data_IF_487277491025
#
_entry.id   IF_487277491025
#
_cell.length_a   1.000
_cell.length_b   1.000
_cell.length_c   1.000
_cell.angle_alpha   90.00
_cell.angle_beta   90.00
_cell.angle_gamma   90.00
#
_symmetry.space_group_name_H-M   'P 1'
#
loop_
_entity.id
_entity.type
_entity.pdbx_description
1 polymer ?
#
# COMPACT_ATOMS: atom_id res chain seq x y z
N UNK A 1 2.52 16.68 6.02
CA UNK A 1 3.59 15.70 6.39
C UNK A 1 3.27 14.14 6.97
N UNK A 2 2.65 14.86 8.77
CA UNK A 2 2.24 13.93 9.56
C UNK A 2 1.28 12.66 8.88
N UNK A 3 0.05 13.24 8.12
CA UNK A 3 -0.99 12.18 7.90
C UNK A 3 -0.54 10.85 7.22
N UNK A 4 0.38 11.29 5.41
CA UNK A 4 0.63 10.23 5.06
C UNK A 4 1.74 9.16 5.86
N UNK A 5 2.36 10.21 7.05
CA UNK A 5 3.36 8.66 7.71
C UNK A 5 2.56 8.32 9.15
N UNK A 6 1.56 8.53 9.23
CA UNK A 6 0.50 8.01 9.74
C UNK A 6 -0.59 6.86 9.19
N UNK A 7 -0.45 6.92 7.63
CA UNK A 7 -1.38 5.75 6.78
C UNK A 7 -0.74 5.43 5.92
N UNK A 8 0.95 5.42 5.64
CA UNK A 8 1.86 4.45 5.65
C UNK A 8 1.23 3.62 4.74
N UNK A 9 1.19 2.59 6.43
CA UNK A 9 0.94 1.10 6.12
C UNK A 9 -0.51 0.70 5.25
N UNK A 10 -1.09 1.58 5.27
CA UNK A 10 -2.01 1.57 4.53
C UNK A 10 -2.37 1.85 2.57
N UNK A 11 -1.17 2.47 2.34
CA UNK A 11 -0.76 2.65 0.69
C UNK A 11 -0.10 1.42 0.05
N UNK A 12 -0.92 0.79 -0.09
CA UNK A 12 -0.72 -0.30 -0.68
C UNK A 12 -0.17 0.00 -1.94
N UNK A 13 -0.50 1.23 -3.10
CA UNK A 13 0.25 0.81 -4.06
C UNK A 13 1.65 1.22 -4.00
N UNK A 14 2.22 2.13 -2.70
CA UNK A 14 3.91 2.21 -2.72
C UNK A 14 4.72 0.78 -2.96
N UNK A 15 3.90 -0.38 -2.99
CA UNK A 15 4.45 -1.38 -3.63
C UNK A 15 4.78 -1.86 -4.88
N UNK A 16 4.22 -1.04 -5.62
CA UNK A 16 4.65 -0.84 -7.28
C UNK A 16 5.70 0.34 -7.74
N UNK A 17 6.02 1.23 -6.52
CA UNK A 17 7.20 1.72 -6.86
C UNK A 17 8.35 1.32 -7.20
N UNK A 18 8.96 -0.06 -6.45
CA UNK A 18 10.43 -0.47 -7.24
C UNK A 18 9.82 -0.61 -8.84
N UNK A 19 8.87 -1.32 -9.05
CA UNK A 19 8.90 -1.67 -10.30
C UNK A 19 8.35 -0.52 -11.64
N UNK A 20 7.77 0.90 -11.36
CA UNK A 20 7.95 2.19 -11.89
C UNK A 20 9.28 2.38 -11.73
N UNK A 21 9.78 2.45 -11.00
CA UNK A 21 11.48 3.16 -10.95
C UNK A 21 12.20 2.20 -11.83
N UNK A 22 11.62 0.88 -11.99
CA UNK A 22 13.00 -0.05 -13.00
C UNK A 22 12.23 0.09 -14.05
N UNK A 23 11.26 0.47 -14.80
CA UNK A 23 10.27 0.65 -15.75
C UNK A 23 10.94 1.43 -16.18
N UNK A 24 11.04 2.96 -15.96
CA UNK A 24 11.50 4.04 -15.93
C UNK A 24 13.10 4.02 -16.30
N UNK A 25 13.44 3.43 -15.20
CA UNK A 25 15.37 3.29 -15.48
C UNK A 25 15.61 2.46 -16.44
N UNK A 26 14.94 1.35 -16.67
CA UNK A 26 15.96 0.72 -18.17
C UNK A 26 16.02 1.45 -19.21
N UNK A 27 15.17 2.47 -19.94
CA UNK A 27 15.38 3.27 -21.03
C UNK A 27 16.31 4.36 -20.46
N UNK A 28 16.78 4.75 -18.96
CA UNK A 28 18.01 5.77 -18.80
C UNK A 28 19.04 4.98 -18.91
N UNK A 29 19.36 3.52 -18.14
CA UNK A 29 20.42 3.39 -17.76
C UNK A 29 20.57 1.78 -17.95
N UNK A 30 21.79 1.09 -18.24
CA UNK A 30 22.01 -0.49 -18.10
C UNK A 30 20.54 -1.18 -17.71
N UNK A 31 20.23 -2.25 -18.26
CA UNK A 31 19.09 -2.49 -18.12
C UNK A 31 19.64 -3.71 -16.56
N UNK A 32 20.03 -4.33 -16.72
CA UNK A 32 21.54 -5.27 -15.64
C UNK A 32 21.01 -4.24 -14.42
N UNK A 33 21.54 -2.84 -14.69
CA UNK A 33 21.94 -2.45 -13.43
C UNK A 33 20.68 -1.88 -12.85
N UNK A 34 19.77 -1.81 -13.36
CA UNK A 34 18.00 -0.91 -13.21
C UNK A 34 17.30 -2.39 -13.04
N UNK A 35 17.50 -3.67 -13.29
CA UNK A 35 16.77 -4.71 -12.84
C UNK A 35 17.36 -4.75 -11.31
N UNK A 36 18.61 -4.75 -10.93
CA UNK A 36 19.26 -5.20 -9.73
C UNK A 36 19.14 -3.80 -8.71
N UNK A 37 18.81 -2.58 -9.41
CA UNK A 37 18.92 -1.61 -8.36
C UNK A 37 16.96 -1.82 -7.88
N UNK A 38 16.84 -2.19 -8.95
CA UNK A 38 14.74 -2.21 -8.55
C UNK A 38 14.31 -3.71 -7.50
N UNK A 39 15.33 -4.40 -7.57
CA UNK A 39 15.21 -5.69 -6.65
C UNK A 39 15.81 -5.06 -5.51
N UNK A 40 16.58 -4.82 -5.07
CA UNK A 40 17.50 -4.32 -3.80
C UNK A 40 16.79 -3.45 -3.36
N UNK A 41 15.97 -2.43 -3.88
CA UNK A 41 14.64 -1.30 -3.40
C UNK A 41 13.60 -2.27 -3.15
N UNK A 42 12.83 -3.41 -4.08
CA UNK A 42 12.01 -4.11 -3.46
C UNK A 42 12.24 -4.93 -2.29
N UNK A 43 13.27 -5.69 -2.05
CA UNK A 43 13.81 -6.74 -1.13
C UNK A 43 14.09 -5.79 0.46
N UNK A 44 14.45 -4.23 0.38
CA UNK A 44 14.44 -3.51 1.38
C UNK A 44 12.97 -3.32 1.82
N UNK A 45 12.16 -3.18 1.02
CA UNK A 45 10.90 -2.57 0.94
C UNK A 45 9.81 -3.63 1.73
N UNK A 46 10.37 -5.09 1.33
CA UNK A 46 9.80 -6.24 2.17
C UNK A 46 10.23 -6.46 3.30
N UNK A 47 11.45 -6.39 3.48
CA UNK A 47 12.39 -6.62 5.07
C UNK A 47 11.60 -5.23 5.72
N UNK A 48 11.16 -4.10 5.32
CA UNK A 48 10.58 -3.03 6.56
C UNK A 48 8.97 -3.64 6.28
N UNK A 49 8.08 -4.02 5.37
CA UNK A 49 6.99 -4.64 5.55
C UNK A 49 6.86 -5.95 6.55
N UNK A 50 8.02 -6.93 6.63
CA UNK A 50 7.31 -7.78 7.66
C UNK A 50 8.27 -7.73 9.08
N UNK A 51 9.32 -6.73 8.65
CA UNK A 51 10.07 -6.43 10.63
C UNK A 51 9.24 -5.43 10.95
N UNK A 52 8.90 -4.34 10.52
CA UNK A 52 8.14 -3.17 11.16
C UNK A 52 7.21 -3.15 11.10
N UNK A 53 5.74 -3.36 10.25
CA UNK A 53 4.74 -3.17 9.75
C UNK A 53 3.84 -4.23 9.92
N UNK A 54 4.66 -5.68 10.19
CA UNK A 54 3.95 -7.00 10.47
C UNK A 54 3.11 -7.01 9.48
N UNK A 55 3.22 -6.77 8.16
CA UNK A 55 2.35 -7.19 7.36
C UNK A 55 3.21 -7.56 5.95
N UNK A 56 2.83 -7.95 4.88
CA UNK A 56 3.34 -7.50 3.42
C UNK A 56 2.46 -7.37 2.09
N UNK A 57 3.34 -6.33 1.18
CA UNK A 57 2.39 -5.56 0.75
C UNK A 57 2.67 -6.52 -0.63
N UNK A 58 0.87 -6.51 -1.30
CA UNK A 58 1.39 -8.10 -2.08
C UNK A 58 1.81 -7.63 -3.69
N UNK A 59 1.69 -6.38 -4.00
CA UNK A 59 2.13 -6.04 -4.90
C UNK A 59 3.74 -5.71 -5.15
N UNK A 60 4.27 -5.21 -3.81
CA UNK A 60 5.86 -5.71 -3.81
C UNK A 60 6.36 -7.22 -3.60
N UNK A 61 5.98 -7.62 -3.56
CA UNK A 61 5.98 -9.00 -3.04
C UNK A 61 6.35 -9.82 -4.77
N UNK A 62 5.15 -9.40 -5.44
CA UNK A 62 5.12 -9.88 -6.54
C UNK A 62 5.77 -9.10 -7.72
N UNK A 63 6.08 -7.95 -7.38
CA UNK A 63 7.04 -7.32 -8.42
C UNK A 63 8.51 -7.60 -7.99
N UNK A 64 8.69 -7.93 -6.71
CA UNK A 64 10.14 -8.46 -5.89
C UNK A 64 10.24 -9.56 -7.15
N UNK A 65 9.28 -10.42 -6.84
CA UNK A 65 9.35 -12.11 -8.05
C UNK A 65 9.88 -11.67 -9.15
N UNK A 66 8.89 -10.67 -10.00
CA UNK A 66 8.91 -10.42 -11.39
C UNK A 66 10.47 -10.04 -11.33
N UNK A 67 10.87 -9.12 -10.97
CA UNK A 67 12.37 -8.17 -11.05
C UNK A 67 13.07 -9.29 -10.68
N UNK A 68 13.43 -9.73 -9.65
CA UNK A 68 14.13 -10.84 -9.34
C UNK A 68 14.34 -12.40 -10.20
N UNK A 69 13.09 -12.88 -10.86
CA UNK A 69 13.50 -13.78 -12.15
C UNK A 69 13.68 -12.84 -13.22
N UNK A 70 13.59 -11.81 -13.61
CA UNK A 70 14.43 -11.15 -15.11
C UNK A 70 15.62 -10.99 -14.91
N UNK A 71 16.19 -10.41 -13.23
CA UNK A 71 17.71 -10.46 -12.77
C UNK A 71 17.74 -11.50 -13.18
N UNK A 72 17.76 -12.51 -12.56
CA UNK A 72 18.80 -13.65 -12.14
C UNK A 72 18.76 -14.28 -13.76
N UNK A 73 17.93 -14.43 -14.45
CA UNK A 73 18.02 -14.51 -16.10
C UNK A 73 18.44 -14.15 -16.85
N UNK A 74 18.63 -12.78 -16.60
CA UNK A 74 19.81 -12.08 -17.34
C UNK A 74 20.98 -12.52 -16.79
N UNK A 75 21.07 -12.43 -15.44
CA UNK A 75 22.47 -12.65 -14.74
C UNK A 75 23.09 -14.03 -15.18
N UNK A 76 22.57 -15.29 -15.43
CA UNK A 76 22.77 -16.37 -15.46
C UNK A 76 23.08 -16.94 -17.32
N UNK A 77 22.22 -16.32 -17.86
CA UNK A 77 21.91 -16.66 -19.50
C UNK A 77 22.97 -15.96 -20.33
N UNK A 78 23.19 -14.31 -19.47
CA UNK A 78 23.62 -13.57 -20.47
C UNK A 78 23.62 -12.84 -21.21
N UNK A 79 22.07 -13.67 -21.66
CA UNK A 79 21.14 -12.92 -22.93
C UNK A 79 20.01 -12.40 -22.29
N UNK A 80 19.63 -11.39 -23.29
CA UNK A 80 18.31 -10.61 -22.37
C UNK A 80 17.14 -12.01 -23.39
N UNK A 81 16.88 -12.61 -22.45
CA UNK A 81 16.14 -13.75 -22.40
C UNK A 81 14.67 -12.99 -22.82
N UNK A 82 14.01 -11.68 -21.96
CA UNK A 82 13.16 -10.99 -22.38
C UNK A 82 13.79 -9.29 -22.80
N UNK A 83 13.63 -9.39 -24.19
CA UNK A 83 13.94 -8.15 -25.04
C UNK A 83 12.94 -7.28 -23.92
N UNK A 84 13.95 -6.08 -24.07
CA UNK A 84 13.60 -4.97 -23.61
C UNK A 84 11.74 -4.64 -24.13
N UNK A 85 11.21 -4.27 -25.02
CA UNK A 85 10.12 -4.19 -25.47
C UNK A 85 9.23 -5.20 -24.74
N UNK A 86 9.33 -6.59 -24.31
CA UNK A 86 8.57 -7.33 -23.98
C UNK A 86 8.34 -7.50 -22.23
N UNK A 87 9.73 -6.96 -21.73
CA UNK A 87 9.87 -6.79 -20.46
C UNK A 87 8.51 -6.25 -19.29
N UNK A 88 7.87 -5.00 -19.55
CA UNK A 88 7.20 -4.02 -19.08
C UNK A 88 5.68 -5.09 -19.62
N UNK A 89 5.32 -5.77 -20.84
CA UNK A 89 4.18 -6.43 -20.79
C UNK A 89 4.47 -7.68 -20.06
N UNK A 90 5.68 -8.08 -19.74
CA UNK A 90 5.42 -9.53 -19.08
C UNK A 90 5.71 -9.23 -17.66
N UNK A 91 5.81 -7.85 -17.20
CA UNK A 91 5.67 -7.61 -15.94
C UNK A 91 4.21 -7.02 -15.28
N UNK A 92 3.29 -6.54 -16.64
CA UNK A 92 2.33 -6.03 -16.08
C UNK A 92 1.78 -7.59 -16.18
N UNK A 93 1.84 -8.52 -17.45
CA UNK A 93 0.72 -9.40 -17.21
C UNK A 93 1.09 -10.46 -15.41
N UNK A 94 2.39 -10.43 -14.97
CA UNK A 94 1.95 -10.88 -13.78
C UNK A 94 1.46 -10.47 -13.18
N UNK A 95 1.76 -8.78 -13.12
CA UNK A 95 0.81 -8.06 -11.87
C UNK A 95 -0.69 -8.34 -11.99
N UNK A 96 -0.88 -8.49 -13.38
CA UNK A 96 -2.81 -8.94 -13.62
C UNK A 96 -3.48 -10.45 -13.01
N UNK A 97 -2.39 -11.68 -13.26
CA UNK A 97 -2.82 -12.37 -13.18
C UNK A 97 -2.73 -12.46 -11.21
N UNK A 98 -2.19 -11.56 -10.91
CA UNK A 98 -1.74 -11.88 -8.82
C UNK A 98 -3.27 -10.78 -9.05
N UNK A 99 -3.17 -9.83 -9.45
CA UNK A 99 -4.53 -8.78 -8.80
C UNK A 99 -5.84 -9.58 -9.68
N UNK A 100 -6.00 -10.31 -10.45
CA UNK A 100 -6.75 -11.36 -10.45
C UNK A 100 -7.10 -12.07 -9.59
N UNK A 101 -6.63 -13.35 -8.65
CA UNK A 101 -6.27 -13.67 -7.97
C UNK A 101 -7.04 -13.31 -6.71
N UNK A 102 -6.07 -12.16 -6.78
CA UNK A 102 -6.21 -11.36 -5.51
C UNK A 102 -8.22 -10.97 -5.30
N UNK A 103 -8.44 -10.59 -6.65
CA UNK A 103 -10.08 -10.10 -6.77
C UNK A 103 -11.24 -11.63 -6.63
N UNK A 104 -10.29 -12.67 -7.22
CA UNK A 104 -11.24 -13.44 -7.06
C UNK A 104 -11.31 -14.20 -6.22
N UNK A 105 -10.32 -14.56 -5.24
CA UNK A 105 -9.77 -15.32 -3.90
C UNK A 105 -9.37 -14.82 -3.20
N UNK A 106 -9.56 -13.73 -2.29
CA UNK A 106 -8.65 -13.02 -1.29
C UNK A 106 -8.34 -13.60 -0.12
N UNK A 107 -9.16 -14.60 -0.22
CA UNK A 107 -8.77 -15.37 0.90
C UNK A 107 -7.51 -16.46 1.03
N UNK A 108 -6.79 -16.80 -0.31
CA UNK A 108 -5.75 -17.63 -0.16
C UNK A 108 -5.00 -16.66 0.02
N UNK A 109 -4.81 -15.32 0.01
CA UNK A 109 -3.75 -14.61 0.10
C UNK A 109 -3.82 -14.64 1.51
N UNK A 110 -4.83 -14.06 1.81
CA UNK A 110 -5.59 -13.86 3.44
C UNK A 110 -5.13 -15.05 4.63
N UNK A 111 -4.67 -16.06 3.96
CA UNK A 111 -4.84 -17.40 4.73
C UNK A 111 -2.90 -17.81 4.66
N UNK A 112 -2.55 -17.23 3.55
CA UNK A 112 -0.92 -17.29 3.73
C UNK A 112 -0.68 -16.01 4.25
N UNK A 113 -0.82 -15.03 4.53
CA UNK A 113 -0.44 -13.87 5.95
C UNK A 113 -0.74 -14.46 7.21
N UNK A 114 -1.77 -15.25 7.42
CA UNK A 114 -2.18 -15.99 8.69
C UNK A 114 -1.31 -16.66 9.11
N UNK A 115 -0.73 -17.60 8.70
CA UNK A 115 0.42 -18.43 8.29
C UNK A 115 1.44 -18.07 9.03
N UNK A 116 1.93 -17.12 8.58
CA UNK A 116 3.20 -16.04 8.94
C UNK A 116 3.09 -15.15 10.08
N UNK A 117 1.97 -14.89 10.57
CA UNK A 117 1.44 -13.97 11.66
C UNK A 117 1.22 -12.38 11.26
N UNK A 118 1.60 -12.25 9.98
CA UNK A 118 1.48 -11.60 9.43
C UNK A 118 -0.35 -10.48 8.82
N UNK A 119 -0.65 -9.29 8.94
CA UNK A 119 -1.44 -8.63 8.90
C UNK A 119 -1.99 -8.57 7.84
N UNK A 120 -2.92 -8.70 7.77
CA UNK A 120 -4.21 -8.86 6.32
C UNK A 120 -4.84 -6.98 5.90
N UNK A 121 -4.75 -6.31 4.80
CA UNK A 121 -4.84 -5.17 4.70
C UNK A 121 -5.84 -5.03 3.79
N UNK A 122 -7.21 -5.00 3.75
CA UNK A 122 -8.60 -4.97 3.25
C UNK A 122 -8.41 -3.63 1.81
N UNK A 123 -7.58 -2.98 1.95
CA UNK A 123 -7.36 -1.73 0.55
C UNK A 123 -6.62 -2.29 -0.48
N UNK A 124 -6.67 -3.44 -0.59
CA UNK A 124 -5.83 -4.26 -1.64
C UNK A 124 -7.11 -3.97 -2.96
N UNK A 125 -8.38 -4.71 -2.17
CA UNK A 125 -9.33 -4.70 -3.67
C UNK A 125 -9.31 -3.59 -4.78
N UNK A 126 -9.22 -2.44 -4.18
CA UNK A 126 -9.43 -1.59 -4.78
C UNK A 126 -8.29 -1.09 -6.45
N UNK A 127 -6.85 -0.87 -5.74
CA UNK A 127 -6.21 -1.64 -6.94
C UNK A 127 -6.02 -2.25 -7.22
N UNK A 128 -6.48 -4.11 -6.88
CA UNK A 128 -6.83 -4.78 -7.72
C UNK A 128 -7.38 -4.85 -8.46
N UNK A 129 -8.65 -4.46 -8.47
CA UNK A 129 -9.84 -4.26 -9.41
C UNK A 129 -9.30 -3.40 -10.64
N UNK A 130 -8.69 -1.91 -10.50
CA UNK A 130 -8.45 -1.05 -11.11
C UNK A 130 -7.12 -1.86 -12.16
N UNK A 131 -6.26 -2.70 -11.57
CA UNK A 131 -4.94 -3.01 -12.36
C UNK A 131 -5.59 -4.05 -13.40
N UNK A 132 -6.46 -4.79 -12.96
CA UNK A 132 -7.45 -5.84 -13.58
C UNK A 132 -8.15 -5.57 -14.75
N UNK A 133 -8.86 -4.49 -14.51
CA UNK A 133 -9.47 -3.75 -15.59
C UNK A 133 -8.72 -3.09 -17.13
N UNK A 134 -7.62 -1.86 -16.11
CA UNK A 134 -6.58 -1.42 -17.09
C UNK A 134 -5.36 -2.28 -17.66
N UNK A 135 -5.18 -3.08 -17.10
CA UNK A 135 -4.15 -3.87 -17.60
C UNK A 135 -4.72 -5.13 -18.59
N UNK A 136 -5.71 -5.25 -18.19
CA UNK A 136 -6.71 -6.10 -19.33
C UNK A 136 -6.85 -5.55 -20.63
N UNK A 137 -7.23 -4.26 -20.78
CA UNK A 137 -7.71 -3.69 -21.78
C UNK A 137 -6.24 -3.51 -22.65
N UNK A 138 -5.11 -2.58 -21.47
CA UNK A 138 -3.88 -2.90 -22.04
C UNK A 138 -3.08 -3.94 -22.99
N UNK A 139 -3.45 -4.92 -22.11
CA UNK A 139 -2.46 -6.19 -22.96
C UNK A 139 -3.67 -6.68 -23.96
N UNK A 140 -4.32 -6.29 -24.47
CA UNK A 140 -5.92 -6.89 -25.57
C UNK A 140 -5.43 -6.02 -26.40
N UNK A 141 -4.98 -4.25 -26.10
CA UNK A 141 -5.19 -3.58 -27.19
C UNK A 141 -3.30 -3.94 -28.01
N UNK A 142 -1.90 -4.80 -26.79
CA UNK A 142 -0.85 -4.99 -27.11
C UNK A 142 -0.61 -5.93 -27.80
N UNK A 143 -1.61 -7.40 -27.81
CA UNK A 143 -1.99 -8.46 -28.65
C UNK A 143 -2.73 -8.18 -30.23
N UNK A 144 -3.28 -6.58 -29.99
CA UNK A 144 -3.50 -6.61 -31.59
C UNK A 144 -2.72 -6.29 -32.19
N UNK A 145 -1.53 -5.21 -31.64
CA UNK A 145 -0.84 -4.59 -32.28
C UNK A 145 0.37 -5.44 -32.65
N UNK A 146 1.04 -6.92 -31.61
CA UNK A 146 1.76 -7.81 -31.82
C UNK A 146 1.45 -8.25 -33.35
N UNK A 147 0.10 -8.78 -33.46
CA UNK A 147 -0.43 -9.55 -34.38
C UNK A 147 -0.50 -8.69 -35.64
N UNK A 148 -0.26 -7.19 -35.63
CA UNK A 148 -0.29 -6.54 -36.93
C UNK A 148 -1.67 -6.42 -37.30
N UNK A 149 -2.77 -6.57 -36.50
CA UNK A 149 -4.36 -6.54 -36.59
C UNK A 149 -4.86 -4.99 -36.70
N UNK A 150 -3.32 -3.68 -36.16
CA UNK A 150 -3.81 -2.72 -36.09
C UNK A 150 -2.48 -1.65 -36.41
N UNK A 151 -2.62 -1.11 -37.41
CA UNK A 151 -1.67 -0.59 -38.17
C UNK A 151 -0.86 0.54 -37.26
N UNK A 152 0.41 0.17 -37.05
CA UNK A 152 0.84 0.77 -36.52
C UNK A 152 2.85 1.24 -36.43
N UNK A 153 2.76 2.64 -35.95
CA UNK A 153 3.98 3.41 -36.46
C UNK A 153 5.29 3.07 -35.13
N UNK A 154 6.58 3.09 -35.52
CA UNK A 154 7.59 2.82 -34.72
C UNK A 154 7.99 3.63 -33.49
N UNK A 155 7.06 4.80 -34.18
CA UNK A 155 7.33 6.21 -33.05
C UNK A 155 6.26 6.06 -31.75
N UNK A 156 5.44 5.36 -31.75
CA UNK A 156 4.41 4.98 -30.80
C UNK A 156 4.70 3.83 -30.02
N UNK A 157 5.73 3.14 -30.81
CA UNK A 157 5.71 1.86 -29.67
C UNK A 157 6.17 2.08 -27.68
N UNK A 158 6.94 3.28 -27.86
CA UNK A 158 7.33 3.68 -26.31
C UNK A 158 6.13 3.97 -25.50
N UNK A 159 5.25 4.78 -25.93
CA UNK A 159 4.37 5.36 -25.69
C UNK A 159 3.07 4.43 -25.17
N UNK A 160 2.71 3.24 -26.28
CA UNK A 160 2.15 2.22 -25.87
C UNK A 160 2.40 1.03 -24.94
N UNK A 161 3.71 0.65 -25.14
CA UNK A 161 4.41 -0.36 -24.22
C UNK A 161 5.01 0.16 -23.29
N UNK A 162 5.18 1.12 -23.00
CA UNK A 162 5.65 1.72 -21.08
C UNK A 162 4.89 2.84 -20.66
N UNK A 163 4.49 3.75 -21.51
CA UNK A 163 4.18 5.04 -20.68
C UNK A 163 2.67 4.99 -20.19
N UNK A 164 2.16 4.14 -20.73
CA UNK A 164 0.73 3.33 -20.41
C UNK A 164 0.52 2.43 -18.89
N UNK A 165 0.80 1.51 -19.24
CA UNK A 165 1.29 0.69 -17.81
C UNK A 165 2.08 1.21 -16.73
N UNK A 166 2.89 2.39 -17.05
CA UNK A 166 3.36 3.30 -15.91
C UNK A 166 2.28 4.38 -15.80
N UNK A 167 1.44 4.95 -16.29
CA UNK A 167 0.58 5.52 -16.21
C UNK A 167 -0.92 4.98 -15.20
N UNK A 168 -1.09 3.46 -15.43
CA UNK A 168 -1.94 2.97 -14.48
C UNK A 168 -1.71 2.68 -13.21
N UNK A 169 -0.03 2.70 -12.99
CA UNK A 169 0.26 2.16 -11.68
C UNK A 169 0.63 3.89 -11.18
N UNK A 170 0.92 4.59 -11.47
CA UNK A 170 0.84 5.90 -11.18
C UNK A 170 -0.82 6.40 -10.84
N UNK A 171 -1.67 6.08 -11.57
CA UNK A 171 -3.19 6.64 -11.50
C UNK A 171 -3.65 5.65 -9.82
N UNK A 172 -3.15 4.35 -9.83
CA UNK A 172 -3.74 3.80 -8.69
C UNK A 172 -2.82 4.17 -7.05
N UNK A 173 -1.39 4.62 -7.74
CA UNK A 173 -0.87 5.47 -6.16
C UNK A 173 -1.58 6.68 -6.29
N UNK A 174 -2.13 7.70 -6.94
CA UNK A 174 -2.47 8.87 -6.44
C UNK A 174 -3.92 8.83 -5.71
N UNK A 175 -5.07 7.27 -6.74
CA UNK A 175 -6.00 7.31 -6.28
C UNK A 175 -6.18 6.60 -4.74
N UNK A 176 -4.97 5.95 -4.62
CA UNK A 176 -4.97 5.30 -2.98
C UNK A 176 -4.58 6.72 -2.36
N UNK A 177 -3.32 7.66 -2.45
CA UNK A 177 -3.40 8.37 -1.49
C UNK A 177 -4.47 9.70 -1.33
N UNK A 178 -5.22 10.05 -2.36
CA UNK A 178 -6.30 10.55 -1.80
C UNK A 178 -7.13 10.04 -1.63
N UNK A 179 -7.70 8.58 -1.66
CA UNK A 179 -8.54 8.10 -0.90
C UNK A 179 -8.32 7.85 0.57
N UNK A 180 -6.69 8.03 1.00
CA UNK A 180 -6.71 7.55 2.45
C UNK A 180 -6.71 9.28 2.98
N UNK A 181 -6.57 10.40 1.60
CA UNK A 181 -6.83 11.62 2.79
C UNK A 181 -8.00 11.58 2.96
N UNK A 182 -9.28 11.66 1.91
CA UNK A 182 -10.96 11.53 1.95
C UNK A 182 -11.04 10.78 3.66
N UNK A 183 -10.39 9.48 3.40
CA UNK A 183 -11.19 8.80 4.83
C UNK A 183 -10.26 9.22 6.05
N UNK A 184 -9.35 10.08 5.99
CA UNK A 184 -8.60 10.94 6.92
C UNK A 184 -9.04 12.01 7.23
N UNK A 185 -9.92 12.35 6.27
CA UNK A 185 -10.80 13.63 6.88
C UNK A 185 -12.49 13.35 7.23
N UNK A 186 -12.56 12.10 6.71
CA UNK A 186 -14.15 11.48 7.10
C UNK A 186 -14.29 10.51 8.16
N UNK A 187 -13.16 10.21 8.86
CA UNK A 187 -13.08 9.47 9.83
C UNK A 187 -13.34 10.03 11.08
N UNK A 188 -14.37 9.43 11.79
CA UNK A 188 -14.96 10.00 12.90
C UNK A 188 -14.35 10.08 13.87
N UNK A 189 -13.94 11.64 14.45
CA UNK A 189 -13.46 12.37 15.04
C UNK A 189 -12.55 11.41 16.42
N UNK A 190 -11.69 11.27 16.45
CA UNK A 190 -10.82 10.66 18.03
C UNK A 190 -11.46 10.78 19.09
N UNK A 191 -12.22 10.05 19.52
CA UNK A 191 -13.38 10.05 20.83
C UNK A 191 -11.98 9.83 21.91
N UNK A 192 -11.90 10.81 22.67
CA UNK A 192 -11.01 10.75 24.03
C UNK A 192 -12.19 10.14 25.14
N UNK A 193 -11.78 9.26 26.04
CA UNK A 193 -12.46 9.46 26.83
C UNK A 193 -11.69 10.07 27.99
N UNK A 194 -11.83 11.50 28.58
CA UNK A 194 -11.34 12.28 29.41
C UNK A 194 -12.05 11.75 31.32
N UNK A 195 -10.57 11.07 32.26
CA UNK A 195 -10.97 10.55 33.11
C UNK A 195 -10.50 12.05 33.79
N UNK A 196 -11.05 12.68 34.92
CA UNK A 196 -10.40 13.51 35.93
C UNK A 196 -10.56 12.94 37.35
N UNK A 197 -9.48 12.34 38.09
CA UNK A 197 -8.99 11.83 39.21
C UNK A 197 -8.39 12.94 40.24
N UNK A 198 -9.13 13.28 40.90
CA UNK A 198 -8.68 14.31 41.95
C UNK A 198 -7.64 13.83 43.15
N UNK A 199 -6.70 14.42 43.52
CA UNK A 199 -5.60 13.59 44.08
C UNK A 199 -5.20 15.47 45.19
N UNK A 200 -5.80 14.69 46.21
CA UNK A 200 -5.97 15.62 47.76
C UNK A 200 -5.13 14.92 48.62
N UNK A 201 -3.56 15.61 49.44
CA UNK A 201 -2.85 15.26 50.35
C UNK A 201 -2.31 13.54 49.80
N UNK A 202 -1.74 13.50 48.83
CA UNK A 202 -1.80 12.14 48.10
C UNK A 202 -2.83 10.97 48.03
N UNK A 203 -3.75 11.23 48.28
CA UNK A 203 -4.64 10.33 48.60
C UNK A 203 -5.64 10.57 47.06
N UNK A 204 -5.78 9.30 46.24
CA UNK A 204 -6.72 9.41 44.88
C UNK A 204 -8.04 9.12 45.58
N UNK A 205 -9.01 10.11 44.76
CA UNK A 205 -10.56 9.91 45.32
C UNK A 205 -11.31 9.40 44.07
N UNK A 206 -11.54 7.84 44.00
CA UNK A 206 -12.36 7.41 43.07
C UNK A 206 -14.08 7.14 43.80
N UNK A 207 -14.99 7.19 42.77
CA UNK A 207 -15.82 6.68 43.22
C UNK A 207 -16.50 4.98 42.25
N UNK A 208 -17.28 4.79 43.44
CA UNK A 208 -18.16 3.49 42.80
C UNK A 208 -18.62 3.53 41.17
N UNK A 209 -18.53 1.98 40.52
CA UNK A 209 -18.82 2.58 38.99
C UNK A 209 -20.60 2.18 39.14
N UNK A 210 -21.19 3.37 38.22
CA UNK A 210 -22.79 3.29 38.53
C UNK A 210 -23.54 1.72 38.33
N UNK A 211 -22.69 0.90 37.87
CA UNK A 211 -23.26 -0.39 37.39
C UNK A 211 -22.67 -1.50 38.29
N UNK A 212 -21.34 -1.38 38.90
CA UNK A 212 -20.74 -2.32 39.43
C UNK A 212 -20.20 -1.42 40.48
N UNK A 213 -20.41 -1.81 42.01
CA UNK A 213 -20.25 -1.30 43.04
C UNK A 213 -18.99 -1.74 43.43
N UNK A 214 -18.36 -2.51 43.10
CA UNK A 214 -17.15 -3.27 43.64
C UNK A 214 -15.49 -3.02 42.44
N UNK A 215 -16.45 -1.93 41.43
CA UNK A 215 -15.82 -1.34 40.25
C UNK A 215 -14.92 0.76 40.82
N UNK A 216 -14.29 0.48 41.00
CA UNK A 216 -14.16 1.95 41.35
C UNK A 216 -13.24 2.81 39.85
N UNK A 217 -13.99 4.47 40.16
CA UNK A 217 -13.59 4.44 38.64
C UNK A 217 -13.37 6.27 38.90
N UNK A 218 -12.92 6.80 37.78
CA UNK A 218 -12.29 8.58 38.16
C UNK A 218 -13.94 9.26 38.14
N UNK A 219 -14.40 9.96 39.10
CA UNK A 219 -15.21 10.92 39.33
C UNK A 219 -16.26 11.60 38.15
N UNK A 220 -14.87 11.90 37.29
CA UNK A 220 -14.94 12.93 35.86
C UNK A 220 -15.01 12.04 35.09
N UNK A 221 -15.86 11.56 34.51
CA UNK A 221 -16.04 11.64 33.20
C UNK A 221 -16.51 11.71 31.95
N UNK A 222 -16.08 11.95 30.85
CA UNK A 222 -17.09 12.70 29.65
C UNK A 222 -15.48 12.72 27.91
N UNK A 223 -16.50 12.01 27.64
CA UNK A 223 -15.97 12.08 26.14
C UNK A 223 -16.00 13.64 25.41
N UNK A 224 -14.83 13.41 24.81
CA UNK A 224 -14.72 14.64 24.16
C UNK A 224 -13.97 14.61 22.16
N UNK A 225 -15.04 14.75 21.68
CA UNK A 225 -14.76 14.49 20.24
C UNK A 225 -13.56 15.41 19.46
N UNK A 226 -12.23 15.16 19.40
CA UNK A 226 -11.65 15.82 18.68
C UNK A 226 -9.99 15.44 18.85
N UNK A 227 -9.31 16.12 18.34
CA UNK A 227 -7.67 15.92 18.52
C UNK A 227 -7.04 15.79 19.71
N UNK A 228 -6.68 14.87 20.07
CA UNK A 228 -5.74 14.82 21.30
C UNK A 228 -5.18 15.66 22.12
N UNK A 229 -4.63 16.50 21.61
CA UNK A 229 -4.20 18.02 22.41
C UNK A 229 -5.37 19.27 22.69
N UNK A 230 -6.53 19.18 22.30
CA UNK A 230 -7.70 19.86 22.27
C UNK A 230 -8.41 18.84 23.35
N UNK A 231 -8.65 18.03 23.69
CA UNK A 231 -8.91 17.05 25.25
C UNK A 231 -7.78 17.76 26.26
N UNK A 232 -6.92 17.76 26.18
CA UNK A 232 -5.85 18.48 27.31
C UNK A 232 -6.48 19.52 27.31
N UNK A 233 -6.46 20.43 26.41
CA UNK A 233 -7.14 22.03 26.90
C UNK A 233 -8.69 21.83 27.44
N UNK A 234 -9.79 20.71 26.74
CA UNK A 234 -10.57 20.61 27.34
C UNK A 234 -10.24 19.86 29.13
N UNK A 235 -9.85 18.89 29.38
CA UNK A 235 -9.75 18.62 30.50
C UNK A 235 -9.38 19.43 31.57
N UNK A 236 -8.02 20.34 31.05
CA UNK A 236 -8.25 21.51 32.20
C UNK A 236 -9.37 22.45 32.35
N UNK A 237 -9.77 23.17 31.32
CA UNK A 237 -11.37 23.60 32.05
C UNK A 237 -12.08 22.90 32.51
N UNK A 238 -12.56 21.77 32.55
CA UNK A 238 -13.20 20.95 33.40
C UNK A 238 -12.87 20.91 34.53
N UNK A 239 -11.52 20.88 35.24
CA UNK A 239 -10.91 20.81 36.59
C UNK A 239 -11.40 22.61 36.74
N UNK A 240 -11.02 23.76 35.88
CA UNK A 240 -11.52 25.09 36.28
C UNK A 240 -12.84 25.18 37.24
N UNK A 241 -13.92 24.34 36.40
CA UNK A 241 -14.94 24.48 36.98
C UNK A 241 -15.25 23.97 38.41
#
# INVERSE_FOLDING_TARGET
>A
MNLLLKYKDKIVSFGLLPIIITLIGIHLFPTTAMLGTGLAISIAGLLYDVLRLKGLNFFLLQGTIGIGVCFLLRLFTGYDYIPKNSLTPSLEFMLLVCAFIHVTAPEIYRNFLKKFHLNFTSSYLLEAKIIVIFSSIHLIILFFLYNKLIPFSPENNFGIIYLIPTLIYVICLVINIVGIQIAATQSPQEQHIIRIVPICNGKIYLTPHAENTTIWDAPIKTLFDGPLRKSQRHAKNLVKK
#
